data_IF_122628715319
#
_entry.id   IF_122628715319
#
_cell.length_a   1.000
_cell.length_b   1.000
_cell.length_c   1.000
_cell.angle_alpha   90.00
_cell.angle_beta   90.00
_cell.angle_gamma   90.00
#
_symmetry.space_group_name_H-M   'P 1'
#
loop_
_entity.id
_entity.type
_entity.pdbx_description
1 polymer ?
#
# COMPACT_ATOMS: atom_id res chain seq x y z
N UNK A 1 -4.81 10.59 -0.01
CA UNK A 1 -5.14 10.01 1.20
C UNK A 1 -4.28 9.66 2.40
N UNK A 2 -4.74 11.05 3.84
CA UNK A 2 -3.88 10.45 4.95
C UNK A 2 -3.67 9.56 5.68
N UNK A 3 -2.87 8.86 5.75
CA UNK A 3 -2.82 7.67 6.63
C UNK A 3 -2.45 7.75 8.08
N UNK A 4 -2.19 8.66 8.23
CA UNK A 4 -1.47 8.78 10.03
C UNK A 4 -2.74 8.33 10.93
N UNK A 5 -3.66 8.73 10.55
CA UNK A 5 -4.53 8.51 11.79
C UNK A 5 -4.78 6.53 11.90
N UNK A 6 -5.03 5.84 10.74
CA UNK A 6 -4.96 4.17 10.78
C UNK A 6 -3.59 3.62 11.05
N UNK A 7 -2.41 4.43 10.89
CA UNK A 7 -1.31 3.91 11.46
C UNK A 7 -1.40 3.99 13.02
N UNK A 8 -1.95 4.93 13.72
CA UNK A 8 -2.27 5.29 14.72
C UNK A 8 -3.05 4.32 15.37
N UNK A 9 -4.02 3.78 14.75
CA UNK A 9 -4.72 2.68 15.24
C UNK A 9 -4.38 1.52 15.20
N UNK A 10 -3.50 1.18 14.24
CA UNK A 10 -2.82 -0.34 14.10
C UNK A 10 -1.69 -0.35 15.20
N UNK A 11 -1.31 0.68 15.62
CA UNK A 11 -0.55 0.50 16.45
C UNK A 11 -1.48 0.28 18.03
N UNK A 12 -2.62 0.92 18.29
CA UNK A 12 -3.60 0.86 19.28
C UNK A 12 -3.73 -0.21 19.61
N UNK A 13 -4.14 -1.13 18.75
CA UNK A 13 -4.83 -2.26 18.51
C UNK A 13 -3.73 -3.23 19.04
N UNK A 14 -2.35 -2.90 18.97
CA UNK A 14 -1.59 -4.20 18.97
C UNK A 14 -1.12 -5.05 18.14
N UNK A 15 -1.43 -4.88 16.54
CA UNK A 15 -1.06 -4.95 15.86
C UNK A 15 0.45 -4.17 14.80
N UNK A 16 0.75 -5.34 14.40
CA UNK A 16 2.18 -5.28 13.70
C UNK A 16 2.05 -4.05 12.22
N UNK A 17 2.55 -2.85 12.81
CA UNK A 17 2.15 -1.78 11.87
C UNK A 17 3.65 -1.77 10.98
N UNK A 18 3.72 -1.89 9.26
CA UNK A 18 4.86 -2.35 8.27
C UNK A 18 4.43 -1.16 7.63
N UNK A 19 5.93 -0.74 7.32
CA UNK A 19 5.91 0.72 6.26
C UNK A 19 6.58 0.46 5.66
N UNK A 20 7.09 0.80 3.93
CA UNK A 20 7.67 0.43 3.16
C UNK A 20 9.14 1.50 3.02
N UNK A 21 9.75 0.76 2.90
CA UNK A 21 11.18 1.46 2.21
C UNK A 21 12.37 0.94 1.18
N UNK A 22 12.50 2.25 0.19
CA UNK A 22 13.00 1.64 -0.93
C UNK A 22 14.63 1.25 -0.77
N UNK A 23 14.91 0.26 -1.12
CA UNK A 23 16.11 -0.37 -1.31
C UNK A 23 16.52 -1.27 -2.40
N UNK A 24 17.64 -0.80 -3.31
CA UNK A 24 17.99 -0.99 -4.19
C UNK A 24 17.04 -1.06 -5.25
N UNK A 25 15.81 -0.04 -5.46
CA UNK A 25 14.97 -0.03 -6.43
C UNK A 25 13.92 -0.89 -6.50
N UNK A 26 14.09 -1.20 -4.87
CA UNK A 26 12.37 -2.63 -4.34
C UNK A 26 11.97 -1.59 -3.51
N UNK A 27 10.90 -2.44 -3.14
CA UNK A 27 10.12 -1.75 -1.78
C UNK A 27 10.45 -3.47 -0.52
N UNK A 28 11.09 -2.89 0.61
CA UNK A 28 11.09 -3.70 1.67
C UNK A 28 9.63 -2.95 2.99
N UNK A 29 9.45 -4.07 3.48
CA UNK A 29 8.47 -3.58 4.62
C UNK A 29 9.26 -3.90 5.97
N UNK A 30 9.26 -2.54 6.82
CA UNK A 30 9.79 -2.63 8.23
C UNK A 30 8.75 -2.88 8.80
N UNK A 31 8.75 -3.42 10.38
CA UNK A 31 8.05 -3.18 11.53
C UNK A 31 8.76 -1.83 12.19
N UNK A 32 7.46 -0.88 12.40
CA UNK A 32 7.44 0.31 12.97
C UNK A 32 6.55 0.40 14.32
N UNK A 33 7.90 0.39 15.29
CA UNK A 33 6.19 0.66 17.17
C UNK A 33 6.30 1.97 17.34
N UNK A 34 6.95 3.08 16.33
CA UNK A 34 7.34 4.74 16.85
C UNK A 34 7.39 5.47 15.73
N UNK A 35 5.97 6.32 15.20
CA UNK A 35 5.97 7.20 14.16
C UNK A 35 6.95 8.05 14.09
N UNK A 36 7.73 8.41 15.49
CA UNK A 36 8.37 9.74 15.25
C UNK A 36 10.07 9.47 14.96
N UNK A 37 10.44 7.72 14.87
CA UNK A 37 11.03 7.60 14.63
C UNK A 37 11.86 7.27 13.05
N UNK A 38 10.70 7.56 12.30
CA UNK A 38 10.80 7.79 10.63
C UNK A 38 12.01 8.90 9.98
N UNK A 39 12.29 8.51 8.88
CA UNK A 39 13.47 9.82 8.55
C UNK A 39 13.07 9.77 6.98
N UNK A 40 13.26 11.10 6.95
CA UNK A 40 12.75 11.33 4.69
C UNK A 40 13.80 10.50 4.04
N UNK A 41 13.14 10.10 3.08
CA UNK A 41 13.80 8.76 2.11
C UNK A 41 13.24 9.25 0.59
N UNK A 42 13.10 8.67 -0.05
CA UNK A 42 12.66 8.84 -1.70
C UNK A 42 11.56 9.62 -2.00
N UNK A 43 11.88 10.69 -3.08
CA UNK A 43 10.87 11.65 -2.99
C UNK A 43 10.17 12.47 -1.67
N UNK A 44 11.20 12.62 -0.52
CA UNK A 44 10.88 13.31 0.41
C UNK A 44 9.41 12.54 0.92
N UNK A 45 9.35 11.23 1.23
CA UNK A 45 8.34 10.48 1.88
C UNK A 45 9.03 10.02 3.33
N UNK A 46 8.19 10.13 4.07
CA UNK A 46 8.84 9.33 5.06
C UNK A 46 8.73 7.76 5.66
N UNK A 47 9.73 7.35 5.93
CA UNK A 47 10.12 6.00 6.19
C UNK A 47 10.66 5.41 7.02
N UNK A 48 10.65 4.05 7.68
CA UNK A 48 11.25 3.51 8.19
C UNK A 48 13.17 3.46 8.14
N UNK A 49 14.19 3.79 9.07
CA UNK A 49 15.29 3.68 9.10
C UNK A 49 15.80 2.45 8.49
N UNK A 50 16.84 2.69 8.01
CA UNK A 50 17.63 0.94 6.98
C UNK A 50 17.71 0.35 8.18
N UNK A 51 18.05 0.60 9.34
CA UNK A 51 18.66 -0.16 10.60
C UNK A 51 16.93 -0.96 11.09
N UNK A 52 16.05 -1.08 10.74
CA UNK A 52 14.66 -1.38 10.87
C UNK A 52 14.20 -2.96 10.84
N UNK A 53 13.73 -3.71 11.62
CA UNK A 53 13.47 -4.88 11.19
C UNK A 53 11.98 -5.26 10.00
N UNK A 54 13.10 -5.73 9.26
CA UNK A 54 12.40 -6.22 7.61
C UNK A 54 11.04 -7.48 8.07
N UNK A 55 10.13 -7.59 7.98
CA UNK A 55 9.35 -8.26 7.81
C UNK A 55 9.20 -9.36 7.41
N UNK A 56 8.60 -10.28 7.91
CA UNK A 56 9.08 -11.49 6.79
C UNK A 56 7.68 -12.02 6.35
N UNK A 57 6.43 -11.62 6.82
CA UNK A 57 4.99 -12.16 6.52
C UNK A 57 4.21 -10.53 6.92
N UNK A 58 3.51 -10.64 5.20
CA UNK A 58 2.77 -9.78 5.11
C UNK A 58 1.29 -10.20 5.74
N UNK A 59 0.31 -9.71 5.70
CA UNK A 59 -1.13 -10.34 5.94
C UNK A 59 -2.15 -9.58 4.87
N UNK A 60 -1.74 -8.01 5.14
CA UNK A 60 -2.48 -7.23 4.60
C UNK A 60 -1.66 -5.98 4.13
N UNK A 61 -1.67 -5.58 2.69
CA UNK A 61 -1.18 -4.22 2.33
C UNK A 61 -2.23 -3.25 1.72
N UNK A 62 -2.07 -1.65 2.53
CA UNK A 62 -3.07 -0.95 1.88
C UNK A 62 -2.19 -0.16 0.79
N UNK A 63 -2.36 0.09 -0.56
CA UNK A 63 -1.94 0.43 -1.83
C UNK A 63 -1.75 1.58 -1.85
N UNK A 64 -0.64 2.87 -2.47
CA UNK A 64 -1.22 3.61 -2.74
C UNK A 64 -2.17 3.86 -4.37
N UNK A 65 -2.69 4.67 -4.61
CA UNK A 65 -3.25 4.72 -5.60
C UNK A 65 -3.36 5.57 -6.29
N UNK A 66 -3.37 6.25 -7.25
CA UNK A 66 -3.46 7.28 -8.22
C UNK A 66 -5.48 7.11 -8.91
N UNK A 67 -5.29 6.23 -9.41
CA UNK A 67 -6.92 5.63 -10.13
C UNK A 67 -7.27 4.23 -9.74
N UNK A 68 -8.87 3.81 -9.51
CA UNK A 68 -8.92 2.25 -10.21
C UNK A 68 -10.19 2.46 -10.38
N UNK A 69 -10.56 1.28 -10.99
CA UNK A 69 -11.32 0.40 -11.73
C UNK A 69 -11.90 -0.93 -10.46
N UNK A 70 -13.60 -0.82 -10.47
CA UNK A 70 -13.86 -1.86 -10.15
C UNK A 70 -14.02 -3.24 -10.59
N UNK A 71 -12.98 -3.55 -11.61
CA UNK A 71 -12.47 -4.96 -11.89
C UNK A 71 -11.17 -5.37 -11.36
N UNK A 72 -10.67 -4.37 -10.29
CA UNK A 72 -9.46 -4.41 -9.47
C UNK A 72 -8.35 -4.16 -10.34
N UNK A 73 -8.75 -3.34 -11.62
CA UNK A 73 -7.16 -2.90 -11.80
C UNK A 73 -6.81 -1.38 -11.34
N UNK A 74 -5.31 -0.82 -10.80
CA UNK A 74 -4.74 -0.06 -10.69
C UNK A 74 -4.07 0.57 -10.85
N UNK A 75 -4.03 2.12 -10.98
CA UNK A 75 -3.10 2.85 -11.49
C UNK A 75 -2.27 3.74 -10.81
N UNK A 76 -0.74 3.17 -10.45
CA UNK A 76 0.32 3.53 -9.91
C UNK A 76 0.79 5.12 -10.34
N UNK A 77 1.50 5.47 -9.34
CA UNK A 77 2.84 6.37 -9.68
C UNK A 77 3.70 6.30 -10.40
N UNK A 78 3.47 4.97 -11.24
CA UNK A 78 4.68 5.21 -12.46
C UNK A 78 6.26 4.27 -12.04
N UNK A 79 6.29 4.38 -10.83
CA UNK A 79 7.74 3.76 -10.72
C UNK A 79 7.65 2.17 -10.63
N UNK A 80 6.45 1.17 -10.64
CA UNK A 80 6.79 -0.20 -10.48
C UNK A 80 6.76 -0.90 -9.63
N UNK A 81 7.64 -0.12 -8.35
CA UNK A 81 7.41 -0.89 -6.67
C UNK A 81 6.27 -1.40 -6.66
N UNK A 82 5.24 -1.19 -6.24
CA UNK A 82 4.20 -1.64 -5.68
C UNK A 82 3.71 -2.83 -6.81
N UNK A 83 3.64 -2.52 -7.96
CA UNK A 83 3.43 -3.73 -9.25
C UNK A 83 4.60 -4.96 -8.91
N UNK A 84 5.48 -4.93 -8.17
CA UNK A 84 6.56 -5.98 -8.44
C UNK A 84 6.73 -6.35 -7.32
N UNK A 85 6.38 -5.98 -5.91
CA UNK A 85 6.13 -6.49 -4.83
C UNK A 85 4.54 -7.06 -4.53
N UNK A 86 4.02 -6.79 -5.13
CA UNK A 86 2.90 -7.44 -5.64
C UNK A 86 2.50 -8.56 -6.48
N UNK A 87 3.46 -8.54 -7.33
CA UNK A 87 3.86 -9.76 -7.78
C UNK A 87 4.14 -11.45 -7.11
N UNK A 88 4.31 -11.01 -6.15
CA UNK A 88 5.50 -11.49 -4.72
C UNK A 88 4.84 -12.20 -3.74
N UNK A 89 3.68 -11.27 -3.49
CA UNK A 89 2.81 -11.91 -2.55
C UNK A 89 1.60 -11.90 -2.27
N UNK A 90 1.23 -12.75 -1.46
CA UNK A 90 -0.34 -13.48 -1.21
C UNK A 90 -1.13 -12.80 -0.53
N UNK A 91 -0.35 -11.46 0.23
CA UNK A 91 -1.38 -10.71 0.57
C UNK A 91 -2.59 -10.07 0.26
N UNK A 92 -3.49 -10.00 1.23
CA UNK A 92 -4.65 -9.05 0.80
C UNK A 92 -4.60 -7.78 0.35
N UNK A 93 -4.82 -7.20 -0.41
CA UNK A 93 -4.66 -6.35 -1.65
C UNK A 93 -5.80 -5.41 -1.29
N UNK A 94 -5.73 -4.18 -0.93
CA UNK A 94 -6.57 -3.12 -0.74
C UNK A 94 -6.45 -1.77 -1.10
N UNK A 95 -6.71 -1.21 -2.18
CA UNK A 95 -6.40 0.15 -2.70
C UNK A 95 -7.48 1.03 -1.77
N UNK A 96 -6.33 2.20 -0.81
CA UNK A 96 -6.74 2.83 0.19
C UNK A 96 -7.04 4.22 -0.72
N UNK A 97 -8.79 5.00 -0.92
CA UNK A 97 -8.58 5.93 -2.05
C UNK A 97 -9.43 6.74 -1.63
N UNK A 98 -10.24 7.56 -2.30
CA UNK A 98 -11.49 8.45 -2.38
C UNK A 98 -11.99 7.91 -3.85
N UNK A 99 -13.38 8.21 -3.13
CA UNK A 99 -14.82 7.71 -4.27
C UNK A 99 -14.59 8.61 -6.24
N UNK A 100 -13.67 9.18 -5.98
CA UNK A 100 -13.94 9.93 -7.32
C UNK A 100 -12.01 9.63 -7.88
N UNK A 101 -11.39 9.04 -7.68
CA UNK A 101 -10.65 7.82 -8.26
C UNK A 101 -10.83 7.07 -8.49
N UNK A 102 -12.20 6.14 -8.52
CA UNK A 102 -12.50 5.18 -9.00
C UNK A 102 -13.00 5.58 -10.32
N UNK A 103 -12.51 4.77 -11.18
CA UNK A 103 -12.66 5.28 -12.81
C UNK A 103 -13.55 3.99 -13.48
N UNK A 104 -14.11 4.45 -14.28
CA UNK A 104 -15.05 3.03 -15.17
C UNK A 104 -13.81 2.04 -16.05
N UNK A 105 -13.07 2.49 -16.40
CA UNK A 105 -12.11 2.11 -16.75
C UNK A 105 -10.50 1.83 -17.07
N UNK A 106 -9.81 0.65 -17.01
CA UNK A 106 -8.49 1.09 -17.04
C UNK A 106 -7.64 -0.20 -17.93
N UNK A 107 -6.95 0.72 -19.12
CA UNK A 107 -6.14 -0.72 -19.83
C UNK A 107 -5.23 -0.94 -18.87
N UNK A 108 -5.46 -2.40 -19.20
CA UNK A 108 -4.93 -3.90 -18.15
C UNK A 108 -4.47 -4.78 -19.64
N UNK A 109 -2.94 -5.44 -18.90
CA UNK A 109 -2.72 -6.75 -19.64
C UNK A 109 -3.08 -7.95 -18.37
N UNK A 110 -2.31 -9.15 -19.23
CA UNK A 110 -1.98 -10.44 -18.49
C UNK A 110 -1.11 -10.64 -16.83
N UNK A 111 -0.03 -9.70 -17.20
CA UNK A 111 0.51 -9.02 -15.77
C UNK A 111 0.47 -8.51 -15.01
N UNK A 112 -0.93 -7.84 -15.38
CA UNK A 112 -1.21 -6.66 -13.95
C UNK A 112 -2.14 -7.57 -12.92
N UNK A 113 -1.18 -7.34 -11.64
CA UNK A 113 -1.90 -7.43 -10.58
C UNK A 113 -3.26 -7.29 -10.01
N UNK A 114 -4.54 -7.88 -9.88
CA UNK A 114 -5.78 -6.95 -9.11
C UNK A 114 -5.58 -7.24 -7.90
N UNK A 115 -6.37 -5.82 -7.30
CA UNK A 115 -6.26 -5.91 -5.88
C UNK A 115 -7.81 -6.74 -5.71
N UNK A 116 -8.16 -6.47 -4.15
CA UNK A 116 -9.00 -7.47 -3.35
C UNK A 116 -10.22 -6.71 -3.40
N UNK A 117 -9.78 -5.60 -2.87
CA UNK A 117 -10.73 -4.34 -2.40
C UNK A 117 -10.57 -3.30 -2.51
N UNK A 118 -11.69 -2.66 -2.90
CA UNK A 118 -11.71 -0.59 -2.33
C UNK A 118 -12.10 -0.21 -1.53
N UNK A 119 -11.48 0.92 -0.63
CA UNK A 119 -11.87 0.82 0.44
C UNK A 119 -11.90 2.89 0.31
N UNK A 120 -13.42 3.35 0.67
CA UNK A 120 -13.70 4.47 0.20
C UNK A 120 -13.65 5.57 1.03
N UNK A 121 -14.19 6.55 1.07
CA UNK A 121 -14.86 7.92 1.96
C UNK A 121 -16.25 6.57 2.50
N UNK A 122 -16.62 6.48 1.29
CA UNK A 122 -18.13 5.96 0.98
C UNK A 122 -18.66 4.94 1.52
N UNK A 123 -17.53 3.85 1.11
CA UNK A 123 -17.90 2.45 0.93
C UNK A 123 -16.63 1.66 0.95
N UNK A 124 -17.20 0.05 1.17
CA UNK A 124 -16.21 -0.63 1.32
C UNK A 124 -16.53 -1.94 -0.65
N UNK A 125 -15.67 -1.94 -0.91
CA UNK A 125 -16.28 -3.09 -2.62
C UNK A 125 -14.86 -3.94 -2.49
N UNK A 126 -15.56 -4.71 -2.62
CA UNK A 126 -15.01 -6.12 -2.66
C UNK A 126 -15.49 -6.56 -4.30
N UNK A 127 -13.41 -6.95 -4.61
CA UNK A 127 -13.74 -7.29 -6.45
C UNK A 127 -14.00 -8.50 -6.41
N UNK A 128 -14.58 -8.99 -7.24
CA UNK A 128 -14.98 -10.04 -7.56
C UNK A 128 -14.25 -11.19 -8.67
#
# INVERSE_FOLDING_TARGET
VNTHDIMLDILEQGKNLLLPRIVNDKLEFCIVTNLEKLEKGRFEIMEPKDSCERAKKIDCVLIPTVGVSKSGVRLGYGHGYYDRFLSSTDAMKISLTYSKQIVKSIPSDSHDIKIDWIVTEDENIKIS
#
